data_IF_800225278692
#
_entry.id   IF_800225278692
#
_cell.length_a   1.000
_cell.length_b   1.000
_cell.length_c   1.000
_cell.angle_alpha   90.00
_cell.angle_beta   90.00
_cell.angle_gamma   90.00
#
_symmetry.space_group_name_H-M   'P 1'
#
loop_
_entity.id
_entity.type
_entity.pdbx_description
1 polymer ?
#
# COMPACT_ATOMS: atom_id res chain seq x y z
N UNK A 1 16.75 -16.83 3.56
CA UNK A 1 16.95 -15.54 3.90
C UNK A 1 18.65 -14.88 3.52
N UNK A 2 18.62 -13.72 3.48
CA UNK A 2 19.56 -12.76 3.41
C UNK A 2 20.49 -12.91 4.71
N UNK A 3 21.90 -12.96 4.35
CA UNK A 3 22.49 -12.96 6.00
C UNK A 3 22.67 -11.67 6.59
N UNK A 4 22.51 -11.32 7.80
CA UNK A 4 23.16 -10.17 8.43
C UNK A 4 24.95 -9.70 8.12
N UNK A 5 24.83 -8.48 7.86
CA UNK A 5 26.18 -8.08 7.06
C UNK A 5 27.00 -8.19 8.66
N UNK A 6 28.25 -8.90 8.47
CA UNK A 6 29.62 -8.47 9.80
C UNK A 6 29.63 -7.29 10.34
N UNK A 7 29.78 -6.18 9.65
CA UNK A 7 29.62 -5.10 9.61
C UNK A 7 28.30 -4.11 9.49
N UNK A 8 27.59 -3.18 10.20
CA UNK A 8 26.54 -1.90 9.82
C UNK A 8 27.27 -1.23 8.34
N UNK A 9 26.31 -1.47 7.77
CA UNK A 9 26.16 -0.62 6.62
C UNK A 9 26.46 1.18 6.90
N UNK A 10 26.30 1.68 7.93
CA UNK A 10 26.44 2.88 8.24
C UNK A 10 25.52 3.80 9.39
N UNK A 11 25.73 4.65 9.89
CA UNK A 11 24.82 5.12 10.90
C UNK A 11 23.48 5.31 9.76
N UNK A 12 22.15 5.22 10.91
CA UNK A 12 21.04 5.79 10.42
C UNK A 12 21.07 7.32 10.23
N UNK A 13 20.68 7.87 9.30
CA UNK A 13 20.68 9.35 9.31
C UNK A 13 19.18 9.62 8.87
N UNK A 14 18.87 10.53 10.06
CA UNK A 14 17.20 11.22 9.79
C UNK A 14 17.89 12.86 9.37
N UNK A 15 17.07 12.95 8.72
CA UNK A 15 17.06 14.05 8.10
C UNK A 15 15.45 15.62 8.32
N UNK A 16 16.14 16.87 9.27
CA UNK A 16 15.05 17.20 9.36
C UNK A 16 15.06 18.82 8.77
N UNK A 17 16.33 18.79 8.04
CA UNK A 17 16.49 20.34 7.53
C UNK A 17 14.79 20.97 6.83
N UNK A 18 14.26 19.92 5.96
CA UNK A 18 12.74 20.70 5.86
C UNK A 18 11.49 20.98 6.98
N UNK A 19 12.29 20.70 8.16
CA UNK A 19 11.35 21.51 9.24
C UNK A 19 9.84 20.41 8.78
N UNK A 20 9.87 19.77 8.43
CA UNK A 20 8.56 18.31 8.67
C UNK A 20 8.79 18.39 9.61
N UNK A 21 7.51 18.22 10.55
CA UNK A 21 7.09 17.86 11.75
C UNK A 21 6.15 16.28 11.12
N UNK A 22 6.79 14.95 12.25
CA UNK A 22 6.81 13.82 11.79
C UNK A 22 6.89 13.54 13.68
N UNK A 23 5.38 13.89 14.43
CA UNK A 23 4.89 13.76 15.29
C UNK A 23 4.35 12.51 15.05
N UNK A 24 5.38 11.20 15.67
CA UNK A 24 4.66 9.84 15.52
C UNK A 24 4.37 9.00 16.63
N UNK A 25 3.01 8.44 16.76
CA UNK A 25 3.13 7.06 18.04
C UNK A 25 4.08 6.89 18.34
N UNK A 26 4.65 6.34 19.54
CA UNK A 26 5.26 5.20 20.14
C UNK A 26 4.90 4.05 19.22
N UNK A 27 5.94 3.09 18.90
CA UNK A 27 5.45 1.86 17.93
C UNK A 27 6.42 0.68 18.23
N UNK A 28 6.06 -0.83 18.93
CA UNK A 28 6.75 -1.08 18.65
C UNK A 28 7.10 -2.65 17.78
N UNK A 29 8.24 -3.30 17.56
CA UNK A 29 8.53 -4.12 16.88
C UNK A 29 8.55 -3.22 15.74
N UNK A 30 9.27 -2.41 14.92
CA UNK A 30 9.89 -1.97 13.63
C UNK A 30 10.65 -2.60 13.22
N UNK A 31 10.89 -2.30 11.95
CA UNK A 31 11.88 -2.72 11.40
C UNK A 31 13.14 -2.09 11.69
N UNK A 32 13.93 -2.47 12.12
CA UNK A 32 15.34 -1.92 12.80
C UNK A 32 16.64 -1.35 11.82
N UNK A 33 16.73 -1.82 10.68
CA UNK A 33 17.61 -1.66 9.72
C UNK A 33 17.35 -2.23 8.21
N UNK A 34 18.54 -1.89 7.49
CA UNK A 34 18.48 -2.42 6.16
C UNK A 34 18.08 -3.95 6.02
N UNK A 35 19.14 -4.72 6.86
CA UNK A 35 18.92 -6.23 7.13
C UNK A 35 17.75 -6.34 7.03
N UNK A 36 17.00 -5.89 8.07
CA UNK A 36 15.61 -6.12 8.75
C UNK A 36 14.58 -5.83 7.07
N UNK A 37 14.53 -4.82 6.48
CA UNK A 37 13.45 -4.09 4.99
C UNK A 37 14.08 -5.94 4.47
N UNK A 38 15.40 -6.06 3.94
CA UNK A 38 15.85 -7.49 3.01
C UNK A 38 15.13 -8.47 3.34
N UNK A 39 14.50 -8.74 4.94
CA UNK A 39 14.38 -9.97 5.11
C UNK A 39 12.91 -9.84 5.15
N UNK A 40 12.18 -9.00 5.41
CA UNK A 40 10.96 -8.04 4.94
C UNK A 40 10.99 -8.58 3.31
N UNK A 41 11.53 -8.14 2.75
CA UNK A 41 11.39 -8.25 1.29
C UNK A 41 11.36 -9.90 1.18
N UNK A 42 12.39 -10.56 1.53
CA UNK A 42 12.62 -12.08 1.31
C UNK A 42 11.22 -12.72 1.89
N UNK A 43 10.95 -12.81 2.69
CA UNK A 43 9.39 -12.98 3.23
C UNK A 43 7.90 -12.46 2.47
N UNK A 44 8.03 -11.27 2.27
CA UNK A 44 6.75 -11.04 2.00
C UNK A 44 7.12 -11.20 0.56
N UNK A 45 7.98 -10.90 -0.40
CA UNK A 45 7.60 -10.62 -1.79
C UNK A 45 7.63 -12.24 -2.52
N UNK A 46 6.02 -12.25 -3.15
CA UNK A 46 5.23 -13.54 -3.80
C UNK A 46 5.46 -12.70 -5.12
N UNK A 47 5.02 -14.02 -5.68
CA UNK A 47 4.66 -13.98 -7.15
C UNK A 47 3.29 -14.54 -7.68
N UNK A 48 2.13 -13.54 -8.30
CA UNK A 48 1.16 -13.97 -8.55
C UNK A 48 1.21 -15.11 -10.06
N UNK A 49 0.28 -15.51 -9.64
CA UNK A 49 0.20 -16.87 -10.98
C UNK A 49 -1.54 -16.92 -11.34
N UNK A 50 -1.96 -17.75 -12.09
CA UNK A 50 -2.99 -17.95 -12.69
C UNK A 50 -3.50 -19.69 -12.86
N UNK A 51 -4.01 -20.08 -12.79
CA UNK A 51 -4.16 -21.40 -12.21
C UNK A 51 -5.34 -22.21 -13.09
N UNK A 52 -5.75 -22.46 -14.74
CA UNK A 52 -6.35 -22.64 -15.05
C UNK A 52 -6.86 -23.90 -14.11
N UNK A 53 -7.91 -24.05 -14.05
CA UNK A 53 -8.53 -25.36 -13.36
C UNK A 53 -8.98 -26.27 -13.74
N UNK A 54 -9.65 -26.52 -14.88
CA UNK A 54 -9.65 -27.84 -15.58
C UNK A 54 -8.30 -28.70 -16.22
N UNK A 55 -7.60 -27.92 -17.00
CA UNK A 55 -6.10 -28.65 -16.96
C UNK A 55 -5.08 -28.66 -16.19
N UNK A 56 -4.56 -27.99 -14.95
CA UNK A 56 -3.97 -27.39 -13.77
C UNK A 56 -2.98 -26.36 -14.61
N UNK A 57 -2.88 -25.87 -15.56
CA UNK A 57 -2.13 -24.87 -16.14
C UNK A 57 -1.69 -24.01 -15.44
N UNK A 58 -0.33 -23.31 -15.35
CA UNK A 58 -0.01 -22.16 -14.45
C UNK A 58 1.06 -21.44 -15.70
N UNK A 59 0.33 -19.81 -15.54
CA UNK A 59 0.51 -18.72 -15.99
C UNK A 59 0.83 -18.03 -14.96
N UNK A 60 2.27 -17.30 -15.28
CA UNK A 60 3.25 -16.25 -14.20
C UNK A 60 2.18 -14.71 -14.46
N UNK A 61 1.71 -13.78 -13.63
CA UNK A 61 0.97 -12.77 -13.75
C UNK A 61 1.95 -11.33 -13.06
N UNK A 62 2.74 -10.76 -13.97
CA UNK A 62 3.21 -9.57 -13.53
C UNK A 62 4.30 -10.24 -12.98
N UNK A 63 4.72 -8.94 -11.84
CA UNK A 63 6.38 -8.89 -11.54
C UNK A 63 6.25 -9.78 -9.87
N UNK A 64 7.32 -10.23 -9.33
CA UNK A 64 7.41 -10.26 -8.11
C UNK A 64 7.08 -9.28 -6.93
N UNK A 65 6.54 -9.45 -6.13
CA UNK A 65 6.23 -8.14 -4.97
C UNK A 65 5.87 -8.28 -3.61
N UNK A 66 6.07 -7.65 -2.61
CA UNK A 66 4.96 -7.57 -1.83
C UNK A 66 3.97 -7.44 -1.95
N UNK A 67 3.21 -8.54 -2.43
CA UNK A 67 1.57 -8.14 -2.29
C UNK A 67 0.94 -8.27 -1.36
N UNK A 68 -0.24 -7.10 -1.10
CA UNK A 68 -1.24 -7.26 0.30
C UNK A 68 -2.63 -7.43 0.23
N UNK A 69 -2.62 -7.24 -1.47
CA UNK A 69 -4.08 -7.49 -2.00
C UNK A 69 -4.19 -7.99 -2.95
N UNK A 70 -5.05 -9.03 -3.80
CA UNK A 70 -5.69 -9.45 -4.59
C UNK A 70 -6.93 -9.69 -4.75
N UNK A 71 -7.88 -9.11 -5.46
CA UNK A 71 -9.25 -8.82 -5.30
C UNK A 71 -10.02 -8.87 -6.49
N UNK A 72 -10.56 -10.06 -6.83
CA UNK A 72 -11.19 -10.27 -8.99
C UNK A 72 -12.39 -9.14 -8.66
N UNK A 73 -13.02 -8.27 -9.38
CA UNK A 73 -14.22 -7.85 -9.59
C UNK A 73 -15.40 -9.11 -9.47
N UNK A 74 -16.26 -8.84 -9.05
CA UNK A 74 -17.42 -9.41 -8.81
C UNK A 74 -17.90 -10.55 -10.54
N UNK A 75 -17.82 -9.53 -11.62
CA UNK A 75 -17.85 -9.89 -13.05
C UNK A 75 -16.65 -10.80 -13.51
N UNK A 76 -15.52 -10.91 -12.64
CA UNK A 76 -14.40 -11.58 -12.89
C UNK A 76 -13.43 -11.37 -14.35
N UNK A 77 -13.95 -10.22 -14.78
CA UNK A 77 -12.86 -9.29 -16.00
C UNK A 77 -11.83 -8.20 -15.51
N UNK A 78 -12.00 -7.92 -13.99
CA UNK A 78 -10.74 -6.96 -13.76
C UNK A 78 -10.44 -7.79 -11.99
N UNK A 79 -9.27 -7.25 -12.03
CA UNK A 79 -8.47 -7.63 -10.88
C UNK A 79 -7.84 -6.25 -10.40
N UNK A 80 -8.44 -5.99 -8.92
CA UNK A 80 -7.60 -5.12 -7.79
C UNK A 80 -6.89 -5.84 -7.26
N UNK A 81 -4.98 -4.97 -7.80
CA UNK A 81 -4.24 -5.19 -7.38
C UNK A 81 -3.30 -4.16 -6.39
N UNK A 82 -2.75 -4.82 -5.26
CA UNK A 82 -1.76 -3.86 -3.93
C UNK A 82 -0.70 -4.46 -3.71
N UNK A 83 0.42 -3.51 -3.54
CA UNK A 83 1.46 -4.03 -2.95
C UNK A 83 2.24 -2.82 -2.14
N UNK A 84 3.11 -3.30 -1.66
CA UNK A 84 4.07 -2.04 -0.75
C UNK A 84 5.35 -2.07 -1.88
N UNK A 85 5.67 -0.76 -1.28
CA UNK A 85 6.59 0.06 -2.43
C UNK A 85 7.86 0.73 -1.62
N UNK A 86 9.52 0.12 -1.71
CA UNK A 86 10.41 1.11 -1.34
C UNK A 86 10.35 2.40 -0.96
N UNK A 87 11.20 3.27 -0.51
CA UNK A 87 11.82 3.08 1.07
C UNK A 87 10.63 2.61 1.86
N UNK A 88 10.91 1.37 2.37
CA UNK A 88 10.61 1.27 3.85
C UNK A 88 10.67 2.17 5.41
N UNK A 89 9.53 2.28 6.36
CA UNK A 89 9.94 2.99 7.52
C UNK A 89 10.61 2.48 8.54
N UNK A 90 11.85 2.79 9.59
CA UNK A 90 11.82 2.55 10.28
C UNK A 90 11.39 3.00 11.87
N UNK A 91 10.89 3.98 11.48
CA UNK A 91 9.70 4.86 12.62
C UNK A 91 8.03 4.52 12.61
N UNK A 92 7.92 3.87 11.72
CA UNK A 92 6.11 3.77 11.40
C UNK A 92 5.93 2.27 10.90
N UNK A 93 4.81 1.19 11.38
CA UNK A 93 4.49 0.00 10.95
C UNK A 93 4.11 -0.16 9.77
N UNK A 94 4.34 -1.59 9.01
CA UNK A 94 4.16 -1.75 7.82
C UNK A 94 2.88 -1.21 6.61
N UNK A 95 1.86 -1.02 7.73
CA UNK A 95 0.85 -0.17 6.94
C UNK A 95 1.05 1.16 6.44
N UNK A 96 1.87 1.81 6.89
CA UNK A 96 2.10 3.04 6.67
C UNK A 96 3.51 3.31 5.70
N UNK A 97 3.66 2.26 4.84
CA UNK A 97 4.50 2.50 4.10
C UNK A 97 4.13 2.64 2.79
N UNK A 98 4.90 3.34 1.48
CA UNK A 98 4.52 3.34 0.29
C UNK A 98 3.53 2.27 -0.17
N UNK A 99 2.97 2.75 -1.09
CA UNK A 99 2.08 1.14 -1.42
C UNK A 99 1.34 1.62 -2.93
N UNK A 100 1.43 1.19 -3.80
CA UNK A 100 0.14 1.46 -4.68
C UNK A 100 -0.79 0.34 -4.89
N UNK A 101 -1.73 0.53 -5.72
CA UNK A 101 -2.91 0.19 -5.89
C UNK A 101 -3.30 -0.04 -7.33
N UNK A 102 -3.65 -0.85 -8.28
CA UNK A 102 -3.81 -0.44 -9.59
C UNK A 102 -4.67 -1.43 -10.04
N UNK A 103 -5.53 -1.08 -10.78
CA UNK A 103 -6.52 -2.27 -11.53
C UNK A 103 -6.09 -2.30 -12.88
N UNK A 104 -6.10 -4.11 -12.92
CA UNK A 104 -5.01 -4.82 -14.67
C UNK A 104 -6.91 -5.43 -14.87
N UNK A 105 -6.53 -6.26 -16.31
CA UNK A 105 -7.57 -6.62 -16.60
C UNK A 105 -7.75 -8.53 -16.08
N UNK A 106 -8.05 -9.10 -16.87
CA UNK A 106 -8.19 -10.95 -16.37
C UNK A 106 -6.60 -11.70 -17.25
N UNK A 107 -5.94 -10.72 -18.13
CA UNK A 107 -4.74 -11.27 -18.42
C UNK A 107 -3.96 -10.53 -17.99
N UNK A 108 -4.07 -9.90 -17.24
CA UNK A 108 -2.43 -9.07 -15.83
C UNK A 108 -2.16 -8.03 -16.66
N UNK A 109 -2.81 -7.46 -17.57
CA UNK A 109 -2.47 -5.84 -18.37
C UNK A 109 -2.66 -5.04 -17.62
N UNK A 110 -2.21 -4.00 -16.90
CA UNK A 110 -2.35 -2.76 -16.30
C UNK A 110 -3.60 -1.64 -17.24
N UNK A 111 -4.85 -1.76 -16.61
CA UNK A 111 -5.97 -1.29 -17.40
C UNK A 111 -5.93 0.62 -16.74
N UNK A 112 -5.47 0.57 -15.18
CA UNK A 112 -5.49 1.80 -14.21
C UNK A 112 -4.64 1.94 -12.74
N UNK A 113 -4.19 2.97 -13.34
CA UNK A 113 -3.30 4.00 -11.99
C UNK A 113 -4.75 4.09 -10.83
N UNK A 114 -5.13 2.94 -9.99
CA UNK A 114 -6.13 3.78 -8.43
C UNK A 114 -5.27 4.58 -7.56
N UNK A 115 -4.29 4.17 -7.25
CA UNK A 115 -3.52 4.90 -5.66
C UNK A 115 -1.75 4.41 -5.80
N UNK A 116 -1.17 5.86 -5.84
CA UNK A 116 -0.06 5.58 -5.41
C UNK A 116 0.56 6.02 -4.08
N UNK A 117 -0.07 5.72 -3.20
CA UNK A 117 0.28 6.46 -1.97
C UNK A 117 1.30 6.15 -1.37
N UNK A 118 2.06 7.75 -1.03
CA UNK A 118 4.00 7.88 -0.57
C UNK A 118 3.92 7.25 1.36
N UNK A 119 5.22 7.25 1.30
CA UNK A 119 5.51 6.70 3.45
C UNK A 119 4.33 7.56 4.04
N UNK A 120 3.43 7.22 4.88
CA UNK A 120 2.71 7.84 6.02
C UNK A 120 3.14 8.15 7.18
N UNK A 121 4.59 8.88 7.54
CA UNK A 121 5.20 9.19 8.44
C UNK A 121 4.84 10.68 9.14
N UNK A 122 3.46 11.08 8.24
CA UNK A 122 3.23 12.68 9.16
C UNK A 122 1.83 12.44 8.97
N UNK A 123 0.82 11.33 9.12
CA UNK A 123 0.18 11.55 9.59
C UNK A 123 -0.32 11.83 11.17
N UNK A 124 -1.31 13.34 11.49
CA UNK A 124 -1.42 13.76 12.41
C UNK A 124 -2.09 12.48 13.45
N UNK A 125 -1.50 13.00 14.88
CA UNK A 125 -1.62 11.96 15.82
C UNK A 125 -3.67 12.33 16.51
N UNK A 126 -3.81 13.13 16.30
CA UNK A 126 -5.29 13.53 16.82
C UNK A 126 -6.01 12.72 16.46
N UNK A 127 -7.27 12.24 16.74
CA UNK A 127 -8.38 11.82 16.64
C UNK A 127 -8.91 12.20 15.31
N UNK A 128 -9.42 11.14 14.59
CA UNK A 128 -9.96 10.64 13.13
C UNK A 128 -8.73 11.38 12.24
N UNK A 129 -7.59 11.72 12.34
CA UNK A 129 -6.57 11.74 11.16
C UNK A 129 -6.33 10.10 10.50
N UNK A 130 -6.36 10.76 9.54
CA UNK A 130 -6.31 9.47 8.37
C UNK A 130 -4.83 10.11 7.21
N UNK A 131 -4.64 9.02 6.61
CA UNK A 131 -3.89 9.25 5.09
C UNK A 131 -4.11 9.99 4.49
N UNK A 132 -3.44 10.87 3.46
CA UNK A 132 -3.75 11.31 2.19
C UNK A 132 -4.19 10.65 1.14
N UNK A 133 -4.68 11.02 0.71
CA UNK A 133 -5.49 10.00 -0.92
C UNK A 133 -6.57 8.82 -0.78
N UNK A 134 -6.66 8.33 -2.02
CA UNK A 134 -7.69 6.98 -1.93
C UNK A 134 -7.27 6.40 -0.74
N UNK A 135 -7.99 6.22 -0.07
CA UNK A 135 -8.24 4.82 1.48
C UNK A 135 -9.48 4.03 0.56
N UNK A 136 -9.77 3.04 1.94
CA UNK A 136 -10.19 1.76 1.23
C UNK A 136 -11.18 1.65 0.01
N UNK A 137 -10.03 1.40 -1.00
CA UNK A 137 -10.29 0.93 -2.01
C UNK A 137 -10.59 -0.36 -2.29
N UNK A 138 -12.41 -0.68 -2.91
CA UNK A 138 -12.59 -1.80 -2.64
C UNK A 138 -13.60 -1.93 -3.71
N UNK A 139 -14.13 -3.56 -4.36
CA UNK A 139 -15.80 -3.71 -5.05
C UNK A 139 -16.71 -3.40 -4.05
N UNK A 140 -17.61 -2.51 -5.23
CA UNK A 140 -18.68 -3.01 -4.66
C UNK A 140 -19.97 -4.31 -5.07
N UNK A 141 -19.79 -5.24 -3.91
CA UNK A 141 -20.60 -6.42 -4.59
C UNK A 141 -21.67 -6.27 -5.06
N UNK A 142 -22.45 -5.41 -5.01
CA UNK A 142 -23.65 -4.79 -5.73
C UNK A 142 -24.31 -4.41 -7.41
N UNK A 143 -22.59 -4.99 -7.74
CA UNK A 143 -21.97 -4.03 -9.27
C UNK A 143 -21.22 -5.29 -9.92
N UNK A 144 -20.90 -5.74 -11.20
CA UNK A 144 -20.32 -5.75 -11.92
C UNK A 144 -18.84 -6.05 -11.66
N UNK A 145 -18.40 -4.60 -12.05
CA UNK A 145 -17.21 -4.28 -11.62
C UNK A 145 -17.01 -2.73 -11.26
N UNK A 146 -18.00 -2.42 -9.99
CA UNK A 146 -17.52 -0.87 -9.42
C UNK A 146 -16.72 -0.65 -8.36
N UNK A 147 -16.27 0.32 -8.70
CA UNK A 147 -14.68 0.27 -7.28
C UNK A 147 -15.55 1.73 -6.47
N UNK A 148 -15.32 1.28 -5.43
CA UNK A 148 -15.83 2.89 -4.55
C UNK A 148 -14.61 2.95 -3.64
N UNK A 149 -13.78 4.31 -3.25
CA UNK A 149 -13.03 4.74 -2.30
C UNK A 149 -13.46 5.56 -1.67
N UNK A 150 -12.47 5.92 -0.69
CA UNK A 150 -12.99 7.57 0.48
C UNK A 150 -11.74 8.08 0.28
N UNK A 151 -12.27 9.42 0.11
CA UNK A 151 -11.08 10.70 0.03
C UNK A 151 -11.24 11.78 1.17
N UNK A 152 -10.40 11.99 2.03
CA UNK A 152 -10.68 12.97 3.18
C UNK A 152 -10.11 14.30 2.43
N UNK A 153 -10.98 15.24 2.55
CA UNK A 153 -11.10 16.70 2.14
C UNK A 153 -10.28 17.96 3.22
N UNK A 154 -9.30 17.29 4.41
CA UNK A 154 -9.13 17.93 5.12
C UNK A 154 -7.74 17.49 4.87
N UNK A 155 -7.16 16.75 3.94
CA UNK A 155 -6.12 16.12 3.64
C UNK A 155 -5.82 15.23 4.80
N UNK A 156 -6.63 14.74 5.50
CA UNK A 156 -6.15 13.46 6.53
C UNK A 156 -6.00 14.67 7.82
N UNK A 157 -5.78 15.72 7.99
CA UNK A 157 -5.78 16.75 9.35
C UNK A 157 -7.12 17.52 9.65
N UNK A 158 -7.78 17.11 10.75
CA UNK A 158 -8.76 17.28 11.48
C UNK A 158 -9.17 18.43 12.46
N UNK A 159 -7.78 19.37 12.07
CA UNK A 159 -7.73 20.82 12.20
C UNK A 159 -8.21 21.31 11.35
N UNK A 160 -8.30 20.78 10.10
CA UNK A 160 -8.67 21.94 8.75
C UNK A 160 -10.05 21.70 8.47
N UNK A 161 -10.36 22.67 8.60
CA UNK A 161 -11.91 22.38 8.42
C UNK A 161 -12.45 22.11 6.82
N UNK A 162 -13.12 21.19 6.86
CA UNK A 162 -13.56 20.52 5.48
C UNK A 162 -15.29 20.02 5.36
N UNK A 163 -16.01 20.44 4.91
CA UNK A 163 -17.70 19.94 4.66
C UNK A 163 -18.12 19.69 3.02
N UNK A 164 -18.36 17.88 3.13
CA UNK A 164 -18.14 17.10 3.30
C UNK A 164 -16.36 16.72 3.78
N UNK A 165 -16.72 16.33 5.17
CA UNK A 165 -15.13 15.90 5.25
C UNK A 165 -14.36 14.85 4.88
N UNK A 166 -15.40 14.01 4.38
CA UNK A 166 -14.98 12.63 3.84
C UNK A 166 -16.12 12.49 2.69
N UNK A 167 -15.34 12.24 1.63
CA UNK A 167 -16.50 11.90 -0.55
C UNK A 167 -16.20 10.34 -0.53
N UNK A 168 -17.19 9.99 -1.03
CA UNK A 168 -17.29 8.68 -1.39
C UNK A 168 -17.12 8.61 -3.11
N UNK A 169 -16.09 8.36 -3.80
CA UNK A 169 -16.39 8.42 -5.24
C UNK A 169 -16.20 6.78 -5.85
N UNK A 170 -16.92 6.69 -7.27
CA UNK A 170 -17.26 5.57 -7.85
C UNK A 170 -16.28 5.84 -8.84
N UNK A 171 -15.75 4.78 -9.37
CA UNK A 171 -15.62 3.94 -10.89
C UNK A 171 -16.30 2.89 -11.73
N UNK A 172 -16.54 3.48 -12.47
CA UNK A 172 -17.50 2.22 -13.69
C UNK A 172 -16.47 1.75 -14.49
#
# INVERSE_FOLDING_TARGET
APQRPGLPFGPKVQDNSTGRKSQNRTYPDLLRDEHDAALFDHFGTSRLVRVDVESGAVDQVGEPRVYIDVDPSPDGRFILISWLERPYSYTVPCGRFPRRTQLWDRNGKLVREMAALPLADDIPIAFNSCRKGPRGVSWRDDKPAELSWIEAQDGGDPAVEASPRDVIYLLQ
#
